data_IF_468864053533
#
_entry.id   IF_468864053533
#
_cell.length_a   1.000
_cell.length_b   1.000
_cell.length_c   1.000
_cell.angle_alpha   90.00
_cell.angle_beta   90.00
_cell.angle_gamma   90.00
#
_symmetry.space_group_name_H-M   'P 1'
#
loop_
_entity.id
_entity.type
_entity.pdbx_description
1 polymer ?
#
# COMPACT_ATOMS: atom_id res chain seq x y z
N UNK A 1 -12.44 5.29 24.38
CA UNK A 1 -12.01 4.81 23.07
C UNK A 1 -10.53 4.36 22.80
N UNK A 2 -10.42 3.23 22.27
CA UNK A 2 -9.48 2.65 22.19
C UNK A 2 -8.50 3.14 21.39
N UNK A 3 -7.47 3.44 21.61
CA UNK A 3 -6.24 3.76 20.15
C UNK A 3 -5.49 2.60 20.39
N UNK A 4 -5.98 1.63 19.23
CA UNK A 4 -5.45 0.16 18.88
C UNK A 4 -4.07 0.93 18.05
N UNK A 5 -3.24 1.08 18.92
CA UNK A 5 -1.64 1.13 18.48
C UNK A 5 -0.85 0.05 17.35
N UNK A 6 -1.61 -0.06 16.55
CA UNK A 6 -0.88 -1.28 15.81
C UNK A 6 0.39 -0.66 15.03
N UNK A 7 0.96 -1.27 15.37
CA UNK A 7 2.41 -1.52 15.18
C UNK A 7 3.05 -1.01 13.59
N UNK A 8 3.45 0.21 12.98
CA UNK A 8 3.38 0.24 11.72
C UNK A 8 4.97 -0.87 11.32
N UNK A 9 4.02 -1.39 10.50
CA UNK A 9 4.66 -2.43 9.72
C UNK A 9 4.80 -2.43 8.28
N UNK A 10 6.47 -2.75 7.92
CA UNK A 10 6.88 -2.51 6.27
C UNK A 10 6.81 -3.88 5.10
N UNK A 11 5.94 -3.87 4.43
CA UNK A 11 6.07 -5.19 3.38
C UNK A 11 6.88 -5.29 2.56
N UNK A 12 7.64 -6.40 2.32
CA UNK A 12 8.33 -6.86 1.43
C UNK A 12 7.64 -6.73 -0.14
N UNK A 13 8.12 -6.84 -1.20
CA UNK A 13 7.41 -7.11 -2.48
C UNK A 13 6.73 -8.36 -2.69
N UNK A 14 6.93 -9.47 -2.39
CA UNK A 14 5.79 -10.56 -2.35
C UNK A 14 4.78 -10.24 -1.51
N UNK A 15 5.13 -9.65 -0.33
CA UNK A 15 3.33 -9.39 0.37
C UNK A 15 2.67 -8.29 -0.14
N UNK A 16 3.44 -7.21 -0.56
CA UNK A 16 2.37 -6.62 -1.45
C UNK A 16 2.22 -6.89 -2.79
N UNK A 17 2.30 -7.92 -3.42
CA UNK A 17 2.29 -8.97 -4.33
C UNK A 17 0.52 -9.76 -3.75
N UNK A 18 1.01 -10.15 -2.79
CA UNK A 18 -0.16 -10.96 -2.32
C UNK A 18 -1.54 -10.11 -1.80
N UNK A 19 -1.73 -8.34 -2.05
CA UNK A 19 -2.67 -7.94 -2.14
C UNK A 19 -3.01 -7.64 -3.06
N UNK A 20 -1.68 -6.96 -4.51
CA UNK A 20 -2.40 -5.87 -5.36
C UNK A 20 -1.24 -7.30 -6.49
N UNK A 21 -1.65 -7.98 -7.32
CA UNK A 21 -1.83 -8.98 -7.98
C UNK A 21 -0.34 -8.61 -9.34
N UNK A 22 0.12 -7.33 -9.46
CA UNK A 22 0.65 -6.87 -10.17
C UNK A 22 2.09 -7.18 -10.10
N UNK A 23 2.69 -7.26 -11.11
CA UNK A 23 4.49 -7.26 -11.64
C UNK A 23 4.55 -6.58 -10.88
N UNK A 24 6.56 -6.64 -10.63
CA UNK A 24 7.44 -5.72 -10.43
C UNK A 24 7.35 -4.90 -11.43
N UNK A 25 7.50 -4.86 -12.54
CA UNK A 25 7.86 -3.68 -14.15
C UNK A 25 6.33 -2.76 -13.48
N UNK A 26 5.40 -3.46 -13.59
CA UNK A 26 4.16 -2.66 -13.37
C UNK A 26 4.05 -1.43 -12.42
N UNK A 27 4.53 -2.22 -10.99
CA UNK A 27 4.31 -1.35 -10.18
C UNK A 27 5.74 -0.31 -10.13
N UNK A 28 6.94 -0.44 -10.74
CA UNK A 28 7.72 0.33 -10.69
C UNK A 28 7.59 1.57 -11.96
N UNK A 29 6.36 1.01 -12.58
CA UNK A 29 5.32 2.14 -13.54
C UNK A 29 4.61 3.04 -13.23
N UNK A 30 3.97 2.40 -12.36
CA UNK A 30 3.07 3.27 -11.50
C UNK A 30 3.45 4.14 -10.93
N UNK A 31 4.33 3.56 -10.01
CA UNK A 31 5.63 4.68 -8.88
C UNK A 31 6.19 5.99 -9.88
N UNK A 32 6.63 5.91 -10.83
CA UNK A 32 7.11 6.86 -12.00
C UNK A 32 5.76 7.75 -12.16
N UNK A 33 4.90 7.54 -12.22
CA UNK A 33 3.14 8.19 -12.30
C UNK A 33 2.87 8.81 -11.50
N UNK A 34 3.84 8.99 -10.28
CA UNK A 34 3.20 8.60 -9.19
C UNK A 34 1.60 8.00 -8.64
N UNK A 35 1.40 7.30 -9.25
CA UNK A 35 -0.06 6.31 -9.15
C UNK A 35 0.05 5.29 -8.03
N UNK A 36 0.91 5.08 -7.38
CA UNK A 36 1.69 3.99 -6.77
C UNK A 36 2.38 4.12 -5.34
N UNK A 37 1.68 3.81 -4.08
CA UNK A 37 3.13 4.34 -2.63
C UNK A 37 4.37 3.82 -3.33
N UNK A 38 5.28 5.02 -3.18
CA UNK A 38 6.31 4.78 -3.29
C UNK A 38 7.49 3.78 -1.82
N UNK A 39 8.15 2.84 -2.55
CA UNK A 39 9.17 2.24 -1.33
C UNK A 39 10.10 3.13 -0.43
N UNK A 40 9.90 2.47 0.39
CA UNK A 40 10.99 2.97 1.57
C UNK A 40 12.16 2.04 1.12
N UNK A 41 13.65 2.55 1.91
CA UNK A 41 14.87 2.15 1.80
C UNK A 41 14.51 1.51 3.67
N UNK A 42 15.14 0.41 3.64
CA UNK A 42 15.14 -0.40 4.99
C UNK A 42 16.28 -0.04 5.59
N UNK A 43 17.71 0.18 4.70
CA UNK A 43 18.90 0.32 5.15
C UNK A 43 19.54 1.52 4.32
N UNK A 44 20.19 2.37 4.97
CA UNK A 44 21.05 3.02 4.44
C UNK A 44 21.56 2.87 3.38
N UNK A 45 21.86 3.04 2.16
CA UNK A 45 22.86 2.64 0.99
C UNK A 45 22.45 1.16 0.54
N UNK A 46 21.71 0.63 1.56
CA UNK A 46 21.28 -0.56 1.05
C UNK A 46 20.33 -1.10 -0.26
N UNK A 47 20.65 -2.43 -0.39
CA UNK A 47 19.28 -2.53 -2.01
C UNK A 47 17.95 -2.84 -1.27
N UNK A 48 17.60 -2.86 0.10
CA UNK A 48 16.05 -3.33 0.47
C UNK A 48 15.55 -2.25 0.34
N UNK A 49 14.36 -2.73 0.16
CA UNK A 49 13.18 -1.42 0.00
C UNK A 49 11.63 -2.36 0.57
N UNK A 50 10.87 -1.53 0.78
CA UNK A 50 9.69 -2.17 0.96
C UNK A 50 8.96 -0.83 1.26
N UNK A 51 7.53 -1.20 1.69
CA UNK A 51 6.36 0.13 1.42
C UNK A 51 5.66 -0.50 3.08
N UNK A 52 5.07 0.99 3.17
CA UNK A 52 4.19 0.94 4.60
C UNK A 52 2.95 0.00 4.41
N UNK A 53 2.71 -0.58 5.48
CA UNK A 53 1.61 -1.33 5.04
C UNK A 53 -0.01 -0.84 5.02
N UNK A 54 0.18 0.35 5.64
CA UNK A 54 -0.99 1.30 5.56
C UNK A 54 -1.43 2.22 4.35
N UNK A 55 -0.01 2.21 3.86
CA UNK A 55 0.00 3.18 2.43
C UNK A 55 -0.56 1.92 1.16
N UNK A 56 -0.57 0.63 1.27
CA UNK A 56 -0.84 -0.12 0.33
C UNK A 56 -2.29 -0.36 0.77
N UNK A 57 -3.01 -0.58 1.83
CA UNK A 57 -4.13 -0.95 1.80
C UNK A 57 -5.12 0.36 1.55
N UNK A 58 -4.30 1.68 1.70
CA UNK A 58 -5.28 3.00 1.66
C UNK A 58 -5.03 3.01 0.16
N UNK A 59 -4.23 2.30 -0.90
CA UNK A 59 -4.34 2.19 -2.04
C UNK A 59 -5.67 1.15 -2.46
N UNK A 60 -5.44 0.21 -2.34
CA UNK A 60 -6.22 -0.89 -2.27
C UNK A 60 -7.81 -0.44 -2.32
N UNK A 61 -8.10 0.12 -0.94
CA UNK A 61 -9.38 0.66 -0.90
C UNK A 61 -9.72 1.66 -1.81
N UNK A 62 -8.66 2.71 -2.43
CA UNK A 62 -9.03 4.06 -3.03
C UNK A 62 -9.61 3.09 -4.05
N UNK A 63 -9.23 1.59 -4.69
CA UNK A 63 -9.28 1.20 -6.39
C UNK A 63 -10.80 0.49 -5.57
N UNK A 64 -10.89 0.08 -4.73
CA UNK A 64 -12.39 -0.66 -4.36
C UNK A 64 -13.23 0.35 -4.68
N UNK A 65 -13.23 1.41 -4.42
CA UNK A 65 -14.16 3.04 -4.17
C UNK A 65 -13.96 3.53 -5.60
N UNK A 66 -12.91 3.58 -6.45
CA UNK A 66 -13.03 3.49 -7.62
C UNK A 66 -13.91 3.24 -8.74
N UNK A 67 -13.36 1.97 -8.29
CA UNK A 67 -14.02 0.74 -9.50
C UNK A 67 -15.46 0.17 -8.93
N UNK A 68 -15.96 0.36 -7.65
CA UNK A 68 -17.15 0.12 -6.91
C UNK A 68 -18.31 0.88 -6.59
N UNK A 69 -17.72 2.49 -6.39
CA UNK A 69 -19.04 3.27 -5.48
C UNK A 69 -18.61 3.27 -3.94
N UNK A 70 -18.32 4.05 -3.32
CA UNK A 70 -18.54 4.38 -2.06
C UNK A 70 -19.92 3.79 -1.54
N UNK A 71 -19.86 2.05 -0.74
CA UNK A 71 -21.21 2.11 0.68
C UNK A 71 -20.43 3.07 1.52
N UNK A 72 -21.16 3.73 1.70
CA UNK A 72 -21.18 4.96 2.74
C UNK A 72 -22.19 3.82 3.56
N UNK A 73 -21.71 3.61 4.45
CA UNK A 73 -22.73 3.35 6.03
C UNK A 73 -21.89 4.35 6.55
N UNK A 74 -22.29 5.34 6.92
CA UNK A 74 -22.03 5.73 8.44
C UNK A 74 -23.33 4.92 9.08
N UNK A 75 -22.78 4.41 9.79
CA UNK A 75 -23.43 3.60 11.03
C UNK A 75 -23.10 3.83 12.37
N UNK A 76 -23.65 5.33 12.83
CA UNK A 76 -24.19 5.40 14.38
C UNK A 76 -23.56 5.36 15.62
#
# INVERSE_FOLDING_TARGET
>A
METTNHPKRILRFNQVQELIPFSRSYIYNLISQDRFPSPVKLIEGGRGAGWWEHEIHAYVESRHQDTRGSYLNEEV
#
